data_IF_777985269768
#
_entry.id   IF_777985269768
#
_cell.length_a   1.000
_cell.length_b   1.000
_cell.length_c   1.000
_cell.angle_alpha   90.00
_cell.angle_beta   90.00
_cell.angle_gamma   90.00
#
_symmetry.space_group_name_H-M   'P 1'
#
loop_
_entity.id
_entity.type
_entity.pdbx_description
1 polymer ?
#
# COMPACT_ATOMS: atom_id res chain seq x y z
N UNK A 1 -29.97 -7.77 54.97
CA UNK A 1 -30.25 -7.44 53.80
C UNK A 1 -28.83 -7.73 52.97
N UNK A 2 -28.71 -8.75 52.63
CA UNK A 2 -26.81 -8.52 51.71
C UNK A 2 -27.03 -8.88 50.31
N UNK A 3 -26.38 -7.85 49.49
CA UNK A 3 -26.61 -7.88 48.10
C UNK A 3 -25.38 -8.57 47.86
N UNK A 4 -25.48 -10.08 47.05
CA UNK A 4 -24.14 -10.14 46.29
C UNK A 4 -24.16 -9.96 45.28
N UNK A 5 -23.02 -9.48 44.82
CA UNK A 5 -22.42 -8.84 43.58
C UNK A 5 -21.59 -10.03 42.97
N UNK A 6 -22.15 -10.73 41.67
CA UNK A 6 -21.14 -11.34 40.81
C UNK A 6 -20.25 -10.59 40.38
N UNK A 7 -18.69 -11.18 40.21
CA UNK A 7 -17.48 -11.20 40.02
C UNK A 7 -17.72 -10.23 38.02
N UNK A 8 -17.14 -8.91 38.08
CA UNK A 8 -17.12 -8.79 37.06
C UNK A 8 -16.63 -9.62 36.03
N UNK A 9 -16.31 -10.03 35.06
CA UNK A 9 -16.04 -10.99 33.51
C UNK A 9 -15.52 -10.13 33.11
N UNK A 10 -13.86 -10.07 33.50
CA UNK A 10 -12.98 -9.22 32.60
C UNK A 10 -12.96 -10.08 31.41
N UNK A 11 -13.21 -10.07 30.53
CA UNK A 11 -13.05 -10.35 28.72
C UNK A 11 -11.39 -9.65 28.59
N UNK A 12 -10.48 -10.50 29.02
CA UNK A 12 -8.69 -10.06 28.59
C UNK A 12 -8.59 -10.70 27.35
N UNK A 13 -9.51 -11.22 26.27
CA UNK A 13 -9.61 -11.74 25.42
C UNK A 13 -9.96 -10.35 24.29
N UNK A 14 -9.45 -9.18 24.11
CA UNK A 14 -9.01 -8.40 23.11
C UNK A 14 -7.75 -8.74 22.47
N UNK A 15 -8.03 -9.52 21.44
CA UNK A 15 -7.04 -9.76 20.27
C UNK A 15 -6.07 -8.95 19.62
N UNK A 16 -5.11 -8.14 20.62
CA UNK A 16 -4.38 -6.97 19.77
C UNK A 16 -4.04 -7.28 18.21
N UNK A 17 -4.63 -6.03 17.70
CA UNK A 17 -4.07 -5.89 16.11
C UNK A 17 -2.46 -6.10 16.20
N UNK A 18 -2.09 -7.16 15.22
CA UNK A 18 -0.58 -7.64 14.91
C UNK A 18 -0.25 -6.38 14.49
N UNK A 19 1.31 -5.96 14.69
CA UNK A 19 2.33 -5.35 13.75
C UNK A 19 1.74 -5.09 12.15
N UNK A 20 1.63 -6.23 11.56
CA UNK A 20 1.16 -6.42 10.05
C UNK A 20 -0.15 -5.79 9.42
N UNK A 21 -0.81 -6.34 10.97
CA UNK A 21 -2.89 -5.63 10.89
C UNK A 21 -2.40 -4.03 10.76
N UNK A 22 -2.06 -3.38 11.56
CA UNK A 22 -1.86 -2.07 11.95
C UNK A 22 -0.93 -1.61 10.59
N UNK A 23 -0.01 -2.35 9.88
CA UNK A 23 0.51 -1.33 8.87
C UNK A 23 -0.52 -1.56 7.70
N UNK A 24 -1.36 -2.59 7.31
CA UNK A 24 -2.41 -2.64 6.64
C UNK A 24 -3.32 -1.19 6.71
N UNK A 25 -3.99 -1.10 7.64
CA UNK A 25 -4.38 0.16 7.98
C UNK A 25 -3.78 1.33 7.63
N UNK A 26 -2.68 1.80 7.55
CA UNK A 26 -2.36 2.75 6.82
C UNK A 26 -2.44 3.30 5.35
N UNK A 27 -3.12 4.29 4.95
CA UNK A 27 -3.60 4.72 3.15
C UNK A 27 -2.20 4.16 2.09
N UNK A 28 -1.05 4.29 2.77
CA UNK A 28 0.43 3.75 1.71
C UNK A 28 0.41 2.94 1.65
N UNK A 29 0.28 2.03 2.97
CA UNK A 29 0.63 0.39 2.93
C UNK A 29 -0.23 0.10 1.64
N UNK A 30 -1.91 0.74 2.30
CA UNK A 30 -2.95 0.03 1.28
C UNK A 30 -3.14 -0.19 -0.39
N UNK A 31 -2.51 1.13 -0.33
CA UNK A 31 -2.18 1.42 -2.19
C UNK A 31 -0.98 0.94 -2.71
N UNK A 32 -0.28 0.97 -1.47
CA UNK A 32 1.46 0.37 -1.89
C UNK A 32 1.16 -1.54 -2.67
N UNK A 33 0.11 -1.96 -2.09
CA UNK A 33 -0.02 -3.51 -2.22
C UNK A 33 -1.14 -3.83 -3.50
N UNK A 34 -2.01 -2.59 -3.39
CA UNK A 34 -2.83 -2.63 -4.72
C UNK A 34 -1.88 -2.17 -5.86
N UNK A 35 -1.02 -1.25 -5.69
CA UNK A 35 -0.23 -0.88 -7.24
C UNK A 35 0.43 -1.93 -7.29
N UNK A 36 1.49 -2.55 -6.38
CA UNK A 36 2.09 -4.03 -6.78
C UNK A 36 1.59 -4.67 -7.07
N UNK A 37 -0.14 -5.08 -6.95
CA UNK A 37 -0.71 -6.09 -7.68
C UNK A 37 -0.94 -6.16 -8.98
N UNK A 38 -0.80 -4.95 -9.54
CA UNK A 38 -1.30 -4.22 -10.64
C UNK A 38 0.64 -4.42 -11.50
N UNK A 39 0.81 -3.76 -11.08
CA UNK A 39 2.32 -3.51 -11.68
C UNK A 39 3.12 -4.93 -11.82
N UNK A 40 2.64 -5.93 -10.53
CA UNK A 40 3.14 -7.53 -11.27
C UNK A 40 1.93 -8.26 -12.15
N UNK A 41 1.22 -7.54 -12.54
CA UNK A 41 0.38 -8.43 -13.26
C UNK A 41 -0.77 -9.71 -12.68
N UNK A 42 -0.90 -9.71 -11.04
CA UNK A 42 -1.81 -10.31 -10.41
C UNK A 42 -3.02 -9.72 -10.47
N UNK A 43 -3.21 -8.29 -10.81
CA UNK A 43 -4.42 -7.53 -11.06
C UNK A 43 -4.43 -6.54 -12.19
N UNK A 44 -5.84 -6.65 -12.78
CA UNK A 44 -5.75 -6.03 -14.09
C UNK A 44 -5.64 -4.09 -13.67
N UNK A 45 -5.34 -3.69 -14.62
CA UNK A 45 -5.46 -2.06 -14.33
C UNK A 45 -6.68 -1.25 -13.54
N UNK A 46 -7.50 -1.54 -14.20
CA UNK A 46 -9.12 -1.07 -14.13
C UNK A 46 -9.79 -1.51 -12.87
N UNK A 47 -8.74 -2.42 -11.72
CA UNK A 47 -9.01 -2.53 -10.50
C UNK A 47 -8.68 -1.40 -9.67
N UNK A 48 -7.90 -0.28 -10.07
CA UNK A 48 -7.63 0.93 -9.51
C UNK A 48 -8.36 1.66 -9.93
N UNK A 49 -10.01 1.76 -10.75
CA UNK A 49 -10.52 2.98 -10.67
C UNK A 49 -11.63 3.05 -9.36
N UNK A 50 -11.51 4.51 -9.46
CA UNK A 50 -11.55 5.15 -8.44
C UNK A 50 -11.30 5.02 -7.69
N UNK A 51 -9.81 4.57 -7.26
CA UNK A 51 -8.47 4.53 -6.29
C UNK A 51 -7.66 5.64 -6.92
N UNK A 52 -7.58 6.06 -8.07
CA UNK A 52 -6.65 6.86 -8.95
C UNK A 52 -7.41 8.40 -9.10
N UNK A 53 -6.68 9.34 -9.44
CA UNK A 53 -6.67 10.69 -9.71
C UNK A 53 -5.87 11.03 -10.49
N UNK A 54 -5.97 12.44 -11.44
CA UNK A 54 -4.67 12.91 -11.98
C UNK A 54 -4.47 11.85 -12.96
N UNK A 55 -2.80 12.15 -12.84
CA UNK A 55 -2.06 10.93 -14.40
C UNK A 55 -2.24 9.63 -14.03
N UNK A 56 -2.57 9.12 -12.37
CA UNK A 56 -2.21 7.84 -11.94
C UNK A 56 -2.48 6.76 -12.71
N UNK A 57 -3.75 7.20 -13.01
CA UNK A 57 -4.56 6.23 -14.13
C UNK A 57 -3.45 5.67 -15.38
N UNK A 58 -3.31 6.99 -15.56
CA UNK A 58 -2.66 6.77 -17.47
C UNK A 58 -1.54 5.95 -17.18
N UNK A 59 -0.84 6.72 -16.10
CA UNK A 59 0.87 5.66 -16.00
C UNK A 59 0.44 4.59 -15.18
N UNK A 60 -0.38 4.40 -15.03
CA UNK A 60 -0.59 2.61 -14.64
C UNK A 60 -0.94 2.09 -16.15
N UNK A 61 -1.52 2.13 -16.97
CA UNK A 61 -1.87 1.91 -18.37
C UNK A 61 -0.46 2.03 -19.09
N UNK A 62 0.32 2.70 -18.83
CA UNK A 62 1.64 2.87 -19.78
C UNK A 62 2.60 1.44 -19.10
N UNK A 63 2.40 1.37 -17.75
CA UNK A 63 3.54 0.84 -16.51
C UNK A 63 3.24 -0.61 -16.90
N UNK A 64 1.54 -0.76 -16.68
CA UNK A 64 1.26 -2.51 -16.33
C UNK A 64 1.61 -3.17 -17.44
N UNK A 65 1.73 -3.42 -18.35
CA UNK A 65 1.63 -4.32 -19.65
C UNK A 65 2.95 -5.11 -19.33
N UNK A 66 4.37 -4.10 -18.79
CA UNK A 66 5.51 -4.58 -18.59
C UNK A 66 5.43 -5.41 -17.44
N UNK A 67 4.62 -5.46 -17.00
CA UNK A 67 4.42 -6.32 -15.53
C UNK A 67 6.38 -5.91 -14.38
N UNK A 68 6.64 -4.78 -14.47
CA UNK A 68 7.89 -4.36 -14.06
C UNK A 68 8.35 -4.64 -12.73
N UNK A 69 7.46 -5.20 -11.86
CA UNK A 69 7.71 -5.85 -10.47
C UNK A 69 7.52 -7.14 -10.50
N UNK A 70 7.24 -7.74 -11.62
CA UNK A 70 7.30 -9.14 -11.48
C UNK A 70 9.06 -9.48 -11.72
N UNK A 71 9.17 -9.95 -10.39
CA UNK A 71 10.59 -11.06 -10.45
C UNK A 71 10.72 -12.39 -10.49
N UNK A 72 11.49 -13.38 -10.63
CA UNK A 72 11.70 -14.30 -11.32
C UNK A 72 11.27 -15.07 -10.30
N UNK A 73 10.38 -15.61 -10.65
CA UNK A 73 9.56 -17.09 -9.78
C UNK A 73 9.16 -17.25 -8.84
N UNK A 74 9.61 -15.55 -7.76
CA UNK A 74 8.94 -15.17 -6.22
C UNK A 74 7.77 -14.16 -6.88
N UNK A 75 6.82 -14.70 -5.62
CA UNK A 75 6.05 -13.76 -5.47
C UNK A 75 6.77 -11.86 -4.68
N UNK A 76 6.39 -11.23 -5.66
CA UNK A 76 6.96 -9.81 -5.13
C UNK A 76 5.91 -9.16 -3.88
N UNK A 77 6.97 -8.70 -2.64
CA UNK A 77 5.97 -8.32 -1.63
C UNK A 77 6.68 -6.86 -1.30
N UNK A 78 5.66 -5.98 -0.62
CA UNK A 78 5.84 -5.22 0.44
C UNK A 78 6.76 -5.05 1.29
N UNK A 79 8.10 -4.97 1.57
CA UNK A 79 8.56 -5.46 2.69
C UNK A 79 9.05 -3.46 3.65
N UNK A 80 8.38 -2.65 2.79
CA UNK A 80 8.66 -1.65 3.69
C UNK A 80 7.69 -0.19 2.67
N UNK A 81 7.19 0.29 3.61
CA UNK A 81 6.56 1.26 3.08
C UNK A 81 6.79 2.72 3.51
N UNK A 82 7.60 3.74 3.24
CA UNK A 82 7.76 5.17 4.31
C UNK A 82 7.11 6.08 3.87
N UNK A 83 6.72 7.62 4.26
CA UNK A 83 6.12 8.28 4.03
C UNK A 83 6.11 9.62 4.43
N UNK A 84 6.04 10.59 3.80
CA UNK A 84 6.15 12.06 3.63
C UNK A 84 4.73 12.99 3.54
N UNK A 85 4.56 13.65 4.43
CA UNK A 85 3.25 14.67 4.64
C UNK A 85 3.80 15.87 4.00
N UNK A 86 3.51 16.43 2.68
CA UNK A 86 3.93 17.52 2.50
C UNK A 86 2.71 18.82 2.76
N UNK A 87 1.52 18.38 2.95
CA UNK A 87 0.59 19.18 2.80
C UNK A 87 -0.29 18.40 3.78
N UNK A 88 -1.48 19.03 4.58
CA UNK A 88 -3.05 17.99 4.78
C UNK A 88 -3.29 17.47 3.66
N UNK A 89 -4.01 16.44 3.60
CA UNK A 89 -4.54 15.30 2.53
C UNK A 89 -3.46 14.96 1.22
N UNK A 90 -2.24 15.11 1.86
CA UNK A 90 -1.50 14.59 1.06
C UNK A 90 -0.22 13.39 1.38
N UNK A 91 0.26 12.99 0.68
CA UNK A 91 0.69 11.90 1.24
C UNK A 91 1.82 11.60 0.05
N UNK A 92 3.22 11.79 0.24
CA UNK A 92 4.29 11.19 -0.76
C UNK A 92 4.65 9.83 -0.19
N UNK A 93 4.54 9.01 -0.67
CA UNK A 93 5.07 7.75 -0.13
C UNK A 93 6.06 6.78 -0.92
N UNK A 94 6.77 5.78 -0.71
CA UNK A 94 7.43 5.34 -1.34
C UNK A 94 7.30 3.37 -0.53
N UNK A 95 7.48 2.56 -1.79
CA UNK A 95 7.43 1.07 -0.79
C UNK A 95 8.85 0.40 -1.69
N UNK A 96 9.19 -0.19 -0.88
CA UNK A 96 10.53 -1.40 -1.04
C UNK A 96 9.50 -2.75 -1.40
N UNK A 97 9.93 -3.30 -2.36
CA UNK A 97 9.63 -4.59 -2.96
C UNK A 97 10.35 -5.49 -2.99
N UNK A 98 10.31 -6.57 -2.45
CA UNK A 98 11.54 -7.53 -2.81
C UNK A 98 10.69 -8.89 -3.06
N UNK A 99 11.32 -9.25 -4.29
CA UNK A 99 11.09 -10.64 -4.85
C UNK A 99 12.58 -11.81 -4.70
N UNK A 100 12.81 -12.55 -3.87
CA UNK A 100 13.62 -13.33 -3.74
C UNK A 100 14.97 -12.13 -3.30
N UNK A 101 15.97 -12.52 -4.21
CA UNK A 101 16.91 -11.70 -3.84
C UNK A 101 17.32 -9.93 -4.23
N UNK A 102 15.88 -9.75 -5.44
CA UNK A 102 16.08 -8.54 -5.80
C UNK A 102 15.06 -7.49 -5.39
N UNK A 103 15.35 -6.38 -5.01
CA UNK A 103 15.01 -5.17 -4.31
C UNK A 103 14.84 -4.57 -5.32
N UNK A 104 13.50 -3.77 -5.48
CA UNK A 104 12.97 -2.60 -6.41
C UNK A 104 12.15 -1.73 -5.74
N UNK A 105 12.62 -0.24 -5.84
CA UNK A 105 11.41 0.61 -5.49
C UNK A 105 10.57 1.26 -6.16
N UNK A 106 9.59 1.70 -5.72
CA UNK A 106 8.49 2.73 -6.24
C UNK A 106 8.05 3.37 -5.22
N UNK A 107 7.76 4.41 -5.95
CA UNK A 107 7.22 5.77 -5.31
C UNK A 107 5.77 6.36 -5.48
N UNK A 108 4.81 6.88 -4.91
CA UNK A 108 3.75 7.28 -5.28
C UNK A 108 3.30 8.63 -4.90
N UNK A 109 2.25 9.06 -5.03
CA UNK A 109 1.27 10.36 -4.32
C UNK A 109 0.45 9.64 -4.68
N UNK A 110 -0.38 10.02 -2.77
CA UNK A 110 -2.33 10.08 -2.28
C UNK A 110 -2.52 11.46 -2.16
N UNK A 111 -3.78 12.01 -2.83
CA UNK A 111 -3.96 12.90 -2.23
C UNK A 111 -5.59 12.39 -1.74
N UNK A 112 -6.16 13.09 -0.70
CA UNK A 112 -7.44 12.90 0.30
C UNK A 112 -8.29 13.89 -0.49
N UNK A 113 -9.49 13.29 -1.18
CA UNK A 113 -10.33 13.83 -1.74
C UNK A 113 -11.33 14.67 -0.61
N UNK A 114 -12.11 15.85 -1.09
CA UNK A 114 -13.34 16.17 -0.27
C UNK A 114 -14.11 15.72 0.53
N UNK A 115 -14.26 14.15 -0.31
CA UNK A 115 -14.39 13.03 0.33
C UNK A 115 -14.39 12.45 1.67
N UNK A 116 -13.17 12.79 1.78
CA UNK A 116 -12.11 12.51 2.35
C UNK A 116 -11.04 10.46 2.12
N UNK A 117 -11.77 10.37 0.83
CA UNK A 117 -11.50 9.22 0.19
C UNK A 117 -9.84 9.68 -0.43
N UNK A 118 -9.17 8.57 0.50
CA UNK A 118 -7.81 8.70 -0.59
C UNK A 118 -7.57 8.28 -1.80
N UNK A 119 -6.97 8.94 -2.79
CA UNK A 119 -6.80 8.20 -3.94
C UNK A 119 -5.32 8.25 -4.69
N UNK A 120 -4.71 7.39 -5.18
CA UNK A 120 -3.33 7.45 -5.72
C UNK A 120 -3.12 8.58 -6.76
N UNK A 121 -2.42 9.62 -7.25
CA UNK A 121 -2.51 10.97 -7.93
C UNK A 121 -1.35 10.86 -8.66
N UNK A 122 -0.06 10.06 -8.42
CA UNK A 122 1.28 9.29 -9.37
C UNK A 122 2.08 8.22 -9.10
N UNK A 123 2.53 7.78 -9.86
CA UNK A 123 3.22 6.59 -9.64
C UNK A 123 4.63 6.95 -10.28
N UNK A 124 5.47 6.17 -9.83
CA UNK A 124 6.74 6.24 -10.54
C UNK A 124 7.40 4.76 -9.75
N UNK A 125 8.42 4.07 -11.21
CA UNK A 125 9.12 3.24 -10.26
C UNK A 125 10.40 3.83 -10.83
N UNK A 126 11.45 3.04 -9.48
CA UNK A 126 12.53 3.44 -9.60
C UNK A 126 13.29 3.25 -11.10
N UNK A 127 14.13 4.19 -11.71
CA UNK A 127 15.02 4.01 -12.59
C UNK A 127 16.35 3.04 -12.49
N UNK A 128 16.84 2.41 -14.32
CA UNK A 128 17.61 1.72 -13.84
C UNK A 128 19.26 2.14 -12.94
N UNK A 129 19.11 0.49 -11.68
CA UNK A 129 20.15 1.00 -11.43
C UNK A 129 21.53 -0.24 -12.51
N UNK A 130 21.72 0.34 -13.64
CA UNK A 130 22.94 -0.17 -14.38
C UNK A 130 23.97 -0.15 -13.22
N UNK A 131 24.24 -1.54 -12.81
CA UNK A 131 25.29 -1.73 -12.04
C UNK A 131 26.31 -1.30 -12.47
N UNK A 132 27.43 -0.87 -11.48
CA UNK A 132 29.09 -0.60 -11.58
C UNK A 132 29.83 -1.63 -11.26
#
# INVERSE_FOLDING_TARGET
>A
MQRTRPAGRHDQHRPGTTPIQRRRLKPHYWFAERLLAVLSGQRPVHWMLGHTIGEAYDQLVLLAPGTPLRGPGVRPVVRHCGEFVPAPGVIEAFARIGSGEHVQAMAFRLEQGADLRWRCAAVELGGERVGV
#
